data_IF_842964381470
#
_entry.id   IF_842964381470
#
_cell.length_a   1.000
_cell.length_b   1.000
_cell.length_c   1.000
_cell.angle_alpha   90.00
_cell.angle_beta   90.00
_cell.angle_gamma   90.00
#
_symmetry.space_group_name_H-M   'P 1'
#
loop_
_entity.id
_entity.type
_entity.pdbx_description
1 polymer ?
#
# COMPACT_ATOMS: atom_id res chain seq x y z
N UNK A 1 -11.72 12.21 -22.19
CA UNK A 1 -11.55 10.94 -22.48
C UNK A 1 -10.75 9.97 -21.57
N UNK A 2 -10.10 9.78 -20.29
CA UNK A 2 -9.76 8.67 -19.51
C UNK A 2 -10.72 9.05 -18.11
N UNK A 3 -11.11 7.58 -17.77
CA UNK A 3 -11.95 8.05 -16.51
C UNK A 3 -11.70 7.31 -15.53
N UNK A 4 -11.34 7.28 -14.04
CA UNK A 4 -10.94 6.28 -13.17
C UNK A 4 -11.63 6.16 -11.78
N UNK A 5 -12.16 5.15 -11.79
CA UNK A 5 -12.73 4.92 -10.23
C UNK A 5 -12.49 3.71 -8.98
N UNK A 6 -12.38 4.14 -8.39
CA UNK A 6 -12.36 5.48 -7.14
C UNK A 6 -11.35 6.18 -8.41
N UNK A 7 -11.55 7.88 -7.55
CA UNK A 7 -10.39 8.67 -8.33
C UNK A 7 -9.02 8.54 -7.57
N UNK A 8 -7.93 8.60 -7.96
CA UNK A 8 -6.62 8.49 -8.14
C UNK A 8 -5.93 9.80 -8.59
N UNK A 9 -4.42 9.59 -7.96
CA UNK A 9 -3.40 10.67 -8.60
C UNK A 9 -3.14 9.63 -9.70
N UNK A 10 -2.75 10.35 -10.86
CA UNK A 10 -2.07 9.61 -12.16
C UNK A 10 -0.90 10.41 -13.33
N UNK A 11 -0.49 9.81 -13.64
CA UNK A 11 0.59 10.86 -14.98
C UNK A 11 0.60 9.49 -16.07
N UNK A 12 0.62 10.57 -17.33
CA UNK A 12 -0.09 9.54 -18.88
C UNK A 12 1.60 9.79 -19.33
N UNK A 13 2.05 9.30 -20.38
CA UNK A 13 2.77 9.94 -21.36
C UNK A 13 2.79 8.88 -22.71
N UNK A 14 3.20 9.28 -23.89
CA UNK A 14 3.09 8.56 -25.00
C UNK A 14 4.42 7.98 -25.84
N UNK A 15 4.19 6.81 -26.11
CA UNK A 15 5.55 6.31 -26.83
C UNK A 15 5.32 5.76 -28.46
N UNK A 16 5.40 6.64 -29.25
CA UNK A 16 4.72 6.82 -30.65
C UNK A 16 3.05 6.10 -30.54
N UNK A 17 2.38 5.09 -30.69
CA UNK A 17 1.25 4.98 -30.60
C UNK A 17 0.72 4.24 -29.35
N UNK A 18 1.60 4.05 -28.13
CA UNK A 18 1.27 3.62 -26.83
C UNK A 18 1.23 4.27 -25.70
N UNK A 19 -0.18 4.23 -25.57
CA UNK A 19 -0.11 5.58 -23.95
C UNK A 19 -0.07 4.57 -22.59
N UNK A 20 1.25 5.31 -21.99
CA UNK A 20 1.41 4.61 -21.06
C UNK A 20 0.66 5.64 -19.98
N UNK A 21 0.04 5.15 -18.79
CA UNK A 21 -0.59 5.62 -17.64
C UNK A 21 -0.46 4.83 -16.39
N UNK A 22 0.41 5.41 -15.51
CA UNK A 22 1.03 5.18 -14.20
C UNK A 22 0.05 6.07 -13.19
N UNK A 23 -1.14 5.08 -12.26
CA UNK A 23 -1.66 5.02 -11.51
C UNK A 23 -0.92 4.85 -10.65
N UNK A 24 -1.54 5.98 -8.85
CA UNK A 24 -0.98 6.06 -8.01
C UNK A 24 -2.01 5.15 -7.02
N UNK A 25 -2.47 3.66 -6.87
CA UNK A 25 -3.24 3.12 -6.16
C UNK A 25 -2.97 2.82 -4.87
N UNK A 26 -4.07 2.51 -4.45
CA UNK A 26 -4.48 2.65 -2.62
C UNK A 26 -4.73 0.91 -3.03
N UNK A 27 -4.31 0.30 -1.25
CA UNK A 27 -4.23 -1.07 -1.56
C UNK A 27 -5.65 -1.52 -0.76
N UNK A 28 -6.37 -2.58 -1.03
CA UNK A 28 -7.46 -3.58 -1.21
C UNK A 28 -8.66 -2.57 -1.95
N UNK A 29 -8.35 -1.99 -2.73
CA UNK A 29 -9.49 -1.09 -3.76
C UNK A 29 -9.74 -1.83 -4.71
N UNK A 30 -10.71 -1.52 -5.45
CA UNK A 30 -11.33 -2.10 -6.86
C UNK A 30 -11.58 -0.61 -7.87
N UNK A 31 -10.35 -0.58 -8.93
CA UNK A 31 -10.73 0.22 -9.78
C UNK A 31 -11.30 -0.08 -11.10
N UNK A 32 -11.85 1.25 -11.71
CA UNK A 32 -12.33 0.64 -13.07
C UNK A 32 -12.07 1.68 -14.18
N UNK A 33 -11.00 1.68 -14.95
CA UNK A 33 -10.69 2.56 -15.65
C UNK A 33 -11.49 2.12 -17.33
N UNK A 34 -11.70 3.84 -17.93
CA UNK A 34 -12.42 3.91 -19.10
C UNK A 34 -12.18 4.63 -20.10
N UNK A 35 -11.47 4.36 -21.00
CA UNK A 35 -10.84 5.43 -21.86
C UNK A 35 -12.25 5.76 -23.33
N UNK A 36 -12.59 6.79 -23.12
CA UNK A 36 -13.69 6.70 -24.21
C UNK A 36 -13.25 6.70 -25.87
N UNK A 37 -14.11 6.75 -26.63
CA UNK A 37 -14.23 6.48 -27.88
C UNK A 37 -13.61 7.48 -28.56
N UNK A 38 -13.63 8.92 -28.04
CA UNK A 38 -13.13 10.13 -28.49
C UNK A 38 -11.48 10.50 -28.16
N UNK A 39 -11.19 9.54 -27.14
CA UNK A 39 -9.56 9.68 -27.19
C UNK A 39 -8.81 9.62 -28.65
N UNK A 40 -8.19 10.37 -28.76
CA UNK A 40 -7.11 9.80 -29.65
C UNK A 40 -5.76 10.19 -29.51
N UNK A 41 -5.00 9.20 -30.64
CA UNK A 41 -3.35 9.19 -30.55
C UNK A 41 -2.56 10.71 -30.69
N UNK A 42 -1.58 10.52 -30.72
CA UNK A 42 -0.82 11.50 -31.11
C UNK A 42 -0.53 11.92 -32.79
N UNK A 43 -1.39 11.15 -33.40
CA UNK A 43 -1.77 11.06 -35.01
C UNK A 43 -3.15 11.73 -35.04
N UNK A 44 -3.82 12.32 -34.08
CA UNK A 44 -5.49 12.94 -34.16
C UNK A 44 -6.59 11.56 -34.03
N UNK A 45 -6.28 10.18 -34.48
CA UNK A 45 -6.51 9.08 -34.71
C UNK A 45 -7.67 8.74 -33.45
N UNK A 46 -9.22 8.91 -33.59
CA UNK A 46 -9.95 7.94 -32.88
C UNK A 46 -10.16 6.78 -32.35
N UNK A 47 -9.94 6.68 -30.96
CA UNK A 47 -10.29 5.17 -30.55
C UNK A 47 -11.64 4.58 -31.36
N UNK A 48 -11.71 3.77 -31.85
CA UNK A 48 -12.95 3.02 -32.16
C UNK A 48 -13.66 2.59 -31.67
N UNK A 49 -13.80 2.11 -30.54
CA UNK A 49 -14.82 1.62 -29.53
C UNK A 49 -13.69 2.14 -28.35
N UNK A 50 -14.76 2.67 -26.66
CA UNK A 50 -14.26 2.70 -25.58
C UNK A 50 -13.22 1.43 -24.84
N UNK A 51 -12.55 1.86 -24.22
CA UNK A 51 -11.77 0.69 -23.43
C UNK A 51 -12.04 0.42 -22.19
N UNK A 52 -12.63 -0.66 -21.51
CA UNK A 52 -12.97 -0.68 -20.16
C UNK A 52 -12.37 -1.72 -19.62
N UNK A 53 -12.00 -1.07 -18.12
CA UNK A 53 -10.75 -2.44 -17.52
C UNK A 53 -11.05 -2.09 -15.91
N UNK A 54 -11.24 -3.42 -15.31
CA UNK A 54 -11.59 -3.19 -13.70
C UNK A 54 -10.41 -4.53 -13.41
N UNK A 55 -9.60 -3.92 -12.47
CA UNK A 55 -8.62 -4.49 -11.49
C UNK A 55 -8.63 -4.43 -9.98
N UNK A 56 -8.34 -5.19 -9.11
CA UNK A 56 -8.71 -5.22 -7.80
C UNK A 56 -7.11 -5.38 -7.30
N UNK A 57 -6.61 -4.57 -6.10
CA UNK A 57 -5.17 -4.29 -5.58
C UNK A 57 -5.55 -5.33 -4.50
N UNK A 58 -4.54 -5.86 -4.34
CA UNK A 58 -4.22 -7.08 -2.56
C UNK A 58 -4.60 -5.79 -1.32
N UNK A 59 -5.10 -6.34 -0.66
CA UNK A 59 -5.57 -5.80 0.83
C UNK A 59 -3.89 -5.96 1.51
N UNK A 60 -3.91 -4.40 2.33
CA UNK A 60 -2.91 -4.49 3.31
C UNK A 60 -2.49 -5.49 4.22
N UNK A 61 -1.58 -6.13 4.84
CA UNK A 61 -1.20 -7.30 5.30
C UNK A 61 -1.14 -6.87 6.98
N UNK A 62 -1.96 -6.06 8.04
CA UNK A 62 -1.92 -6.03 8.98
C UNK A 62 -0.99 -6.86 9.74
N UNK A 63 0.22 -7.10 10.35
CA UNK A 63 1.14 -7.85 11.46
C UNK A 63 -0.01 -7.03 12.38
N UNK A 64 -0.96 -8.29 13.17
CA UNK A 64 -1.02 -8.23 13.92
C UNK A 64 -0.16 -7.81 15.08
N UNK A 65 0.32 -7.08 15.71
CA UNK A 65 0.92 -6.89 16.66
C UNK A 65 0.40 -6.72 18.37
N UNK A 66 -0.81 -7.23 18.77
CA UNK A 66 -1.53 -7.64 19.66
C UNK A 66 -0.97 -8.53 21.02
N UNK A 67 -0.06 -9.05 20.00
CA UNK A 67 0.97 -9.90 20.83
C UNK A 67 2.00 -8.80 21.70
N UNK A 68 1.12 -7.74 22.89
CA UNK A 68 2.17 -7.05 23.35
C UNK A 68 3.23 -8.30 24.29
N UNK A 69 4.38 -9.21 23.80
CA UNK A 69 5.73 -9.65 24.38
C UNK A 69 6.10 -8.72 24.78
N UNK A 70 6.23 -8.58 26.32
CA UNK A 70 7.25 -7.92 26.92
C UNK A 70 8.54 -8.72 26.61
N UNK A 71 9.70 -7.76 26.00
CA UNK A 71 10.39 -8.83 25.12
C UNK A 71 11.24 -9.31 26.33
N UNK A 72 11.94 -10.55 26.37
CA UNK A 72 12.60 -11.85 27.14
C UNK A 72 13.70 -10.70 28.18
N UNK A 73 14.51 -10.05 27.79
CA UNK A 73 15.43 -8.83 28.39
C UNK A 73 14.87 -8.40 29.67
N UNK A 74 13.49 -7.58 29.41
CA UNK A 74 12.54 -6.83 29.81
C UNK A 74 12.56 -8.00 31.68
N UNK A 75 11.88 -9.36 31.55
CA UNK A 75 11.89 -10.19 32.33
C UNK A 75 13.21 -10.40 32.94
N UNK A 76 14.27 -10.55 32.32
CA UNK A 76 15.69 -11.03 32.93
C UNK A 76 15.95 -9.67 33.42
N UNK A 77 15.62 -8.42 33.25
CA UNK A 77 16.04 -7.43 34.01
C UNK A 77 15.46 -7.17 35.52
N UNK A 78 13.92 -7.45 35.28
CA UNK A 78 13.29 -7.37 36.45
C UNK A 78 13.67 -8.70 37.42
N UNK A 79 14.16 -10.43 36.85
CA UNK A 79 14.66 -10.73 37.97
C UNK A 79 15.78 -10.46 38.49
N UNK A 80 16.97 -9.82 37.84
CA UNK A 80 18.33 -9.50 38.48
C UNK A 80 18.33 -8.62 39.09
N UNK A 81 17.34 -7.34 38.96
CA UNK A 81 17.25 -6.64 39.98
C UNK A 81 16.63 -6.66 41.23
N UNK A 82 15.43 -7.40 41.31
CA UNK A 82 14.48 -8.38 42.77
C UNK A 82 15.86 -9.14 43.67
N UNK A 83 16.77 -9.98 42.82
CA UNK A 83 17.84 -10.43 42.98
C UNK A 83 18.94 -9.79 43.84
N UNK A 84 19.26 -8.93 43.07
CA UNK A 84 20.60 -7.55 43.54
C UNK A 84 19.87 -6.37 45.23
N UNK A 85 18.67 -6.47 44.81
CA UNK A 85 17.57 -5.80 46.09
C UNK A 85 17.81 -6.93 47.24
N UNK A 86 17.28 -8.13 47.27
CA UNK A 86 17.83 -9.12 48.24
C UNK A 86 18.79 -9.02 48.58
N UNK A 87 19.96 -9.56 47.94
CA UNK A 87 21.61 -9.69 48.16
C UNK A 87 21.45 -8.61 48.92
N UNK A 88 21.44 -7.30 48.62
CA UNK A 88 22.12 -5.95 49.46
C UNK A 88 20.92 -5.84 50.43
N UNK A 89 19.99 -6.67 51.11
CA UNK A 89 19.56 -6.47 52.13
C UNK A 89 19.81 -7.33 53.13
N UNK A 90 20.36 -9.04 52.77
CA UNK A 90 21.11 -9.75 53.47
C UNK A 90 22.79 -9.46 54.10
N UNK A 91 22.95 -8.22 53.50
CA UNK A 91 24.74 -8.01 53.61
C UNK A 91 24.62 -6.52 54.55
N UNK A 92 23.36 -6.59 55.17
CA UNK A 92 23.33 -5.43 56.35
C UNK A 92 23.07 -6.81 57.59
#
# INVERSE_FOLDING_TARGET
>A
NLAISPSCTYDKSWEDTTLFIELKLKQGKTYHVTIASGAHDVRNISLKEPLSLSFSTVPEITRDSSGQQTPAFTLIMAMAAVLFAWRKRRSK
#
